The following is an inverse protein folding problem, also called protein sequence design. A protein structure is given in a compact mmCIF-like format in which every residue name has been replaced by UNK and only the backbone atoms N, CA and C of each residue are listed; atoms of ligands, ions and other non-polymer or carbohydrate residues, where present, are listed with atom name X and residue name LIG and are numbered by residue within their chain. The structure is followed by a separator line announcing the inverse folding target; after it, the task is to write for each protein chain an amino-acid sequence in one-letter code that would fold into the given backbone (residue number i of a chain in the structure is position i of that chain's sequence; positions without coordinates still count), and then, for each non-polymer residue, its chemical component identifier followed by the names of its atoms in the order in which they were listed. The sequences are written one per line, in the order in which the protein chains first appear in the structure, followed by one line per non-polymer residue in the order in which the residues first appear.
data_IF_660067609268
#
_entry.id   IF_660067609268
#
_cell.length_a   1.000
_cell.length_b   1.000
_cell.length_c   1.000
_cell.angle_alpha   90.00
_cell.angle_beta   90.00
_cell.angle_gamma   90.00
#
_symmetry.space_group_name_H-M   'P 1'
#
loop_
_entity.id
_entity.type
_entity.pdbx_description
1 polymer ?
#
# COMPACT_ATOMS: atom_id res chain seq x y z
N UNK A 1 23.35 41.81 -17.09
CA UNK A 1 22.42 41.27 -16.48
C UNK A 1 21.26 40.92 -16.68
N UNK A 2 20.36 41.26 -17.73
CA UNK A 2 19.31 40.64 -18.33
C UNK A 2 19.17 39.59 -19.28
N UNK A 3 20.27 39.51 -19.91
CA UNK A 3 20.57 38.31 -20.70
C UNK A 3 21.18 36.91 -19.65
N UNK A 4 21.10 36.96 -18.67
CA UNK A 4 21.94 36.02 -18.23
C UNK A 4 19.95 35.41 -17.57
N UNK A 5 19.50 36.43 -16.57
CA UNK A 5 18.30 35.84 -16.38
C UNK A 5 17.15 35.59 -17.53
N UNK A 6 17.28 35.82 -18.30
CA UNK A 6 16.65 35.70 -19.77
C UNK A 6 16.87 33.87 -20.02
N UNK A 7 18.35 33.91 -20.02
CA UNK A 7 18.70 32.23 -20.36
C UNK A 7 18.37 31.07 -19.25
N UNK A 8 18.31 31.44 -17.93
CA UNK A 8 18.21 30.91 -17.17
C UNK A 8 16.68 30.47 -16.92
N UNK A 9 15.68 31.18 -17.18
CA UNK A 9 14.04 31.31 -17.33
C UNK A 9 13.89 30.41 -18.41
N UNK A 10 14.76 30.46 -19.26
CA UNK A 10 14.30 29.39 -20.65
C UNK A 10 14.93 28.20 -20.20
N UNK A 11 15.50 27.38 -19.69
CA UNK A 11 16.27 26.47 -19.29
C UNK A 11 15.03 25.94 -18.13
N UNK A 12 14.66 26.54 -17.14
CA UNK A 12 13.95 26.50 -15.92
C UNK A 12 12.53 26.43 -16.91
N UNK A 13 12.06 26.97 -17.79
CA UNK A 13 11.02 26.36 -18.65
C UNK A 13 11.02 25.27 -19.07
N UNK A 14 12.39 24.81 -20.14
CA UNK A 14 12.79 23.60 -20.36
C UNK A 14 12.55 22.51 -19.73
N UNK A 15 12.86 22.62 -18.36
CA UNK A 15 12.61 21.76 -17.16
C UNK A 15 11.51 21.26 -16.55
N UNK A 16 10.68 23.04 -16.44
CA UNK A 16 9.15 22.25 -16.27
C UNK A 16 8.02 21.56 -16.92
N UNK A 17 8.38 21.93 -18.26
CA UNK A 17 7.87 21.40 -19.60
C UNK A 17 8.36 19.86 -19.53
N UNK A 18 9.63 19.23 -19.52
CA UNK A 18 10.29 18.16 -18.98
C UNK A 18 9.72 17.36 -18.07
N UNK A 19 9.63 18.12 -17.26
CA UNK A 19 8.93 17.45 -15.58
C UNK A 19 7.85 17.15 -15.60
N UNK A 20 6.13 18.15 -16.13
CA UNK A 20 4.98 17.65 -16.66
C UNK A 20 4.70 16.92 -17.74
N UNK A 21 5.85 16.91 -18.42
CA UNK A 21 5.98 15.72 -19.67
C UNK A 21 5.98 13.80 -18.77
N UNK A 22 7.16 14.20 -18.10
CA UNK A 22 6.81 12.98 -17.09
C UNK A 22 5.94 12.49 -16.42
N UNK A 23 5.56 13.39 -15.47
CA UNK A 23 4.66 13.06 -14.05
C UNK A 23 3.36 13.01 -14.59
N UNK A 24 2.42 13.26 -16.09
CA UNK A 24 1.67 12.56 -17.09
C UNK A 24 2.07 11.25 -17.34
N UNK A 25 2.97 10.60 -18.40
CA UNK A 25 3.28 9.63 -18.25
C UNK A 25 3.83 8.69 -17.52
N UNK A 26 4.10 8.84 -16.23
CA UNK A 26 4.09 8.38 -14.85
C UNK A 26 2.67 8.16 -14.37
N UNK A 27 1.90 8.92 -14.46
CA UNK A 27 0.44 8.71 -13.56
C UNK A 27 -0.35 7.82 -14.79
N UNK A 28 -0.01 7.98 -16.29
CA UNK A 28 -0.87 6.87 -17.14
C UNK A 28 -0.43 5.78 -16.80
N UNK A 29 1.01 5.45 -16.66
CA UNK A 29 1.48 4.16 -16.14
C UNK A 29 1.03 3.45 -15.09
N UNK A 30 0.65 4.47 -13.77
CA UNK A 30 0.20 3.64 -12.38
C UNK A 30 -0.97 3.74 -12.85
N UNK A 31 -2.07 4.37 -14.08
CA UNK A 31 -3.59 3.88 -13.84
C UNK A 31 -3.45 2.31 -14.25
N UNK A 32 -2.59 2.60 -15.51
CA UNK A 32 -2.88 0.98 -16.31
C UNK A 32 -2.95 -0.36 -15.34
N UNK A 33 -1.14 0.54 -14.50
CA UNK A 33 -1.13 -0.47 -13.40
C UNK A 33 -2.02 -0.99 -12.25
N UNK A 34 -2.56 0.40 -11.65
CA UNK A 34 -4.12 0.08 -11.13
C UNK A 34 -5.09 -0.93 -11.57
N UNK A 35 -5.30 -0.62 -12.69
CA UNK A 35 -6.42 -1.37 -13.30
C UNK A 35 -6.21 -2.92 -13.58
N UNK A 36 -5.13 -2.85 -14.12
CA UNK A 36 -4.18 -4.64 -14.43
C UNK A 36 -4.15 -5.48 -13.02
N UNK A 37 -3.52 -4.69 -12.08
CA UNK A 37 -3.25 -5.50 -10.91
C UNK A 37 -4.43 -5.42 -9.97
N UNK A 38 -5.68 -5.03 -10.16
CA UNK A 38 -6.82 -4.68 -9.72
C UNK A 38 -6.90 -4.38 -8.46
N UNK A 39 -6.37 -3.57 -7.97
CA UNK A 39 -5.80 -2.16 -6.78
C UNK A 39 -6.91 -2.06 -6.06
N UNK A 40 -8.31 -1.89 -6.87
CA UNK A 40 -9.81 -1.55 -6.19
C UNK A 40 -9.91 -2.45 -5.07
N UNK A 41 -10.84 -1.29 -4.27
CA UNK A 41 -11.05 -2.53 -3.37
C UNK A 41 -12.35 -3.46 -3.95
N UNK A 42 -11.94 -4.82 -3.19
CA UNK A 42 -12.99 -5.55 -3.88
C UNK A 42 -14.79 -5.49 -3.36
N UNK A 43 -15.37 -6.38 -4.02
CA UNK A 43 -16.89 -5.96 -3.81
C UNK A 43 -17.07 -6.48 -2.14
N UNK A 44 -18.26 -6.06 -1.63
CA UNK A 44 -18.55 -6.34 -0.17
C UNK A 44 -19.23 -7.89 -0.83
N UNK A 45 -19.57 -8.45 -1.46
CA UNK A 45 -20.09 -9.74 -1.40
C UNK A 45 -18.31 -10.94 -1.43
N UNK A 46 -17.28 -10.30 -2.65
CA UNK A 46 -16.10 -11.02 -2.21
C UNK A 46 -15.34 -10.94 -0.79
N UNK A 47 -15.61 -9.85 0.22
CA UNK A 47 -15.08 -9.84 1.33
C UNK A 47 -15.90 -10.39 2.54
N UNK A 48 -17.03 -10.77 2.59
CA UNK A 48 -17.75 -11.81 2.71
C UNK A 48 -17.55 -13.25 2.89
N UNK A 49 -17.49 -13.26 1.23
CA UNK A 49 -16.86 -14.68 1.12
C UNK A 49 -15.67 -14.77 1.89
N UNK A 50 -14.93 -14.64 1.76
CA UNK A 50 -13.43 -14.00 2.14
C UNK A 50 -13.71 -14.81 3.45
N UNK A 51 -14.24 -14.00 5.18
CA UNK A 51 -14.74 -13.86 5.85
C UNK A 51 -14.97 -14.79 6.20
N UNK A 52 -16.07 -15.55 5.54
CA UNK A 52 -16.94 -16.76 6.12
C UNK A 52 -16.29 -18.16 5.69
N UNK A 53 -14.88 -17.68 4.97
CA UNK A 53 -13.91 -19.11 4.69
C UNK A 53 -13.23 -18.98 5.77
N UNK A 54 -12.18 -17.85 5.99
CA UNK A 54 -11.43 -17.78 7.03
C UNK A 54 -11.96 -18.18 8.21
N UNK A 55 -13.49 -17.64 8.72
CA UNK A 55 -13.79 -17.99 10.10
C UNK A 55 -14.22 -19.49 10.37
N UNK A 56 -14.54 -20.11 9.17
CA UNK A 56 -14.92 -21.77 9.11
C UNK A 56 -13.65 -22.22 9.22
N UNK A 57 -12.53 -21.93 8.70
CA UNK A 57 -11.22 -22.44 8.78
C UNK A 57 -10.72 -22.50 10.08
N UNK A 58 -10.96 -21.14 10.38
CA UNK A 58 -10.42 -21.11 12.04
C UNK A 58 -11.02 -22.16 12.95
N UNK A 59 -12.44 -22.57 12.97
CA UNK A 59 -12.48 -23.28 13.70
C UNK A 59 -12.92 -24.51 13.76
N UNK A 60 -12.26 -24.94 12.11
CA UNK A 60 -11.87 -26.31 11.79
C UNK A 60 -10.52 -26.45 12.58
N UNK A 61 -9.74 -25.81 12.61
CA UNK A 61 -8.81 -26.11 13.28
C UNK A 61 -8.73 -25.89 14.16
N UNK A 62 -9.10 -25.21 15.33
CA UNK A 62 -9.16 -25.17 17.01
C UNK A 62 -9.60 -26.49 16.82
N UNK A 63 -10.69 -27.60 16.63
CA UNK A 63 -11.79 -28.51 16.28
C UNK A 63 -10.44 -29.49 16.22
N UNK A 64 -9.43 -29.55 15.58
CA UNK A 64 -8.74 -30.55 14.83
C UNK A 64 -7.22 -30.00 15.53
N UNK A 65 -6.68 -30.14 16.49
CA UNK A 65 -5.64 -29.48 17.02
C UNK A 65 -4.26 -29.98 16.14
N UNK A 66 -4.34 -31.90 15.98
CA UNK A 66 -3.52 -32.48 15.21
C UNK A 66 -3.22 -32.35 14.05
N UNK A 67 -4.02 -31.55 12.87
CA UNK A 67 -4.21 -31.56 12.27
C UNK A 67 -2.88 -29.84 11.70
N UNK A 68 -3.46 -28.94 12.25
CA UNK A 68 -3.01 -27.91 12.93
C UNK A 68 -1.38 -27.86 13.14
N UNK A 69 -1.24 -28.64 14.37
CA UNK A 69 0.57 -28.95 14.05
C UNK A 69 1.11 -29.39 13.06
N UNK A 70 0.67 -30.16 12.44
CA UNK A 70 1.08 -31.04 11.37
C UNK A 70 1.40 -29.92 10.12
N UNK A 71 0.11 -28.90 9.72
CA UNK A 71 0.56 -28.04 9.12
C UNK A 71 1.56 -27.06 9.51
N UNK A 72 1.69 -26.51 10.80
CA UNK A 72 2.91 -25.51 11.23
C UNK A 72 4.12 -26.40 11.12
N UNK A 73 4.77 -27.67 11.34
CA UNK A 73 5.19 -28.21 11.10
C UNK A 73 5.82 -28.40 9.71
N UNK A 74 5.08 -27.92 8.49
CA UNK A 74 4.94 -28.46 7.18
C UNK A 74 5.48 -26.76 6.72
N UNK A 75 5.73 -25.94 7.10
CA UNK A 75 5.66 -24.64 6.75
C UNK A 75 7.56 -24.88 6.11
N UNK A 76 7.42 -24.35 5.07
CA UNK A 76 8.55 -24.30 4.52
C UNK A 76 8.98 -22.98 4.77
N UNK A 77 10.48 -22.21 4.42
CA UNK A 77 11.18 -21.05 4.52
C UNK A 77 10.57 -19.99 3.25
N UNK A 78 10.23 -20.65 2.35
CA UNK A 78 9.47 -19.46 1.64
C UNK A 78 8.06 -19.52 1.69
N UNK A 79 7.44 -20.01 2.48
CA UNK A 79 6.53 -19.73 3.13
C UNK A 79 5.97 -19.07 4.00
N UNK A 80 7.29 -18.65 4.81
CA UNK A 80 7.49 -17.97 5.91
C UNK A 80 8.03 -16.48 5.50
N UNK A 81 8.97 -16.41 4.55
CA UNK A 81 9.13 -15.18 3.26
C UNK A 81 7.77 -14.70 2.97
N UNK A 82 6.91 -15.31 2.33
CA UNK A 82 5.92 -15.03 1.95
C UNK A 82 4.36 -14.55 3.20
N UNK A 83 4.63 -15.69 3.69
CA UNK A 83 3.59 -14.63 5.48
C UNK A 83 3.69 -13.59 5.85
N UNK A 84 5.82 -13.26 5.95
CA UNK A 84 5.75 -12.08 6.41
C UNK A 84 6.06 -10.54 6.19
N UNK A 85 5.90 -11.21 4.55
CA UNK A 85 5.93 -10.24 3.22
C UNK A 85 4.53 -9.49 3.56
N UNK A 86 3.45 -10.47 3.37
CA UNK A 86 1.64 -10.27 3.83
C UNK A 86 1.66 -9.23 4.90
N UNK A 87 2.45 -10.07 6.43
CA UNK A 87 2.22 -9.57 7.76
C UNK A 87 2.90 -7.82 7.32
N UNK A 88 3.52 -7.56 7.31
CA UNK A 88 4.52 -6.27 6.88
C UNK A 88 3.47 -5.41 5.82
N UNK A 89 2.57 -5.86 4.92
CA UNK A 89 1.82 -5.31 3.67
C UNK A 89 0.53 -4.80 4.93
N UNK A 90 0.07 -6.01 5.53
CA UNK A 90 -0.98 -5.26 6.43
C UNK A 90 -0.86 -4.34 7.41
N UNK A 91 -0.09 -4.40 7.79
CA UNK A 91 1.18 -3.41 8.76
C UNK A 91 0.88 -2.04 8.48
N UNK A 92 1.76 -1.87 7.32
CA UNK A 92 1.86 -0.69 6.04
C UNK A 92 0.55 -0.55 5.72
N UNK A 93 -0.97 -1.00 5.33
CA UNK A 93 -2.35 -0.43 5.12
C UNK A 93 -2.53 -0.22 6.31
N UNK A 94 -3.08 -0.83 7.87
CA UNK A 94 -2.96 -0.45 9.12
C UNK A 94 -2.66 1.26 9.48
N UNK A 95 -1.29 1.83 9.46
CA UNK A 95 -0.64 3.16 9.25
C UNK A 95 -1.13 3.80 8.22
N UNK A 96 -1.38 3.54 6.63
CA UNK A 96 -2.10 4.41 5.73
C UNK A 96 -3.14 4.74 6.05
N UNK A 97 -4.25 4.40 6.66
CA UNK A 97 -5.56 4.38 7.15
C UNK A 97 -5.51 4.83 8.09
N UNK A 98 -4.52 4.81 9.34
CA UNK A 98 -4.42 5.83 10.52
C UNK A 98 -3.52 7.31 10.13
N UNK A 99 -2.84 7.16 9.03
CA UNK A 99 -2.16 8.65 8.36
C UNK A 99 -3.52 8.84 8.07
N UNK A 100 -4.33 8.46 6.99
CA UNK A 100 -5.72 8.89 5.81
C UNK A 100 -6.93 9.63 6.90
N UNK A 101 -6.86 9.10 7.71
CA UNK A 101 -7.88 9.32 9.21
C UNK A 101 -7.84 10.24 10.20
N UNK A 102 -6.21 10.92 10.61
CA UNK A 102 -5.77 11.59 11.36
C UNK A 102 -5.29 12.80 10.17
N UNK A 103 -5.59 12.12 8.99
CA UNK A 103 -5.22 13.96 7.75
C UNK A 103 -3.85 14.11 8.02
N UNK A 104 -2.65 13.55 9.22
CA UNK A 104 -1.39 13.90 8.91
C UNK A 104 -0.45 12.84 8.67
N UNK A 105 0.86 12.87 7.52
CA UNK A 105 2.22 12.22 7.65
C UNK A 105 3.07 11.93 9.09
N UNK A 106 2.94 13.14 9.92
CA UNK A 106 3.79 13.11 10.84
C UNK A 106 3.44 13.23 12.13
N UNK A 107 2.87 13.03 13.05
CA UNK A 107 3.18 13.31 14.63
C UNK A 107 1.63 13.58 14.47
N UNK A 108 1.50 14.39 15.85
CA UNK A 108 0.63 15.31 16.49
C UNK A 108 0.70 16.59 16.84
N UNK A 109 -0.30 17.78 16.16
CA UNK A 109 0.37 18.88 16.76
C UNK A 109 0.81 18.90 18.67
N UNK A 110 1.56 19.34 19.12
CA UNK A 110 1.68 19.57 19.86
C UNK A 110 1.36 21.20 20.52
N UNK A 111 -0.17 20.88 21.44
CA UNK A 111 -0.60 22.52 21.74
C UNK A 111 0.15 22.63 23.56
N UNK A 112 1.21 23.54 22.90
CA UNK A 112 1.73 23.46 24.41
C UNK A 112 0.59 25.33 24.98
N UNK A 113 0.50 24.74 26.52
CA UNK A 113 -0.41 25.21 27.01
C UNK A 113 0.12 26.39 27.89
N UNK A 114 0.12 27.35 26.78
CA UNK A 114 0.53 28.37 27.85
C UNK A 114 -0.74 29.71 28.11
#
# INVERSE_FOLDING_TARGET
MSAFITNLTSKIGLLITKTVYYSKVSAEVAKQVYIKEGLAPPTTTEFQSVFRKLYKEAIELTSKPKEALVLLKNVTGKDLIKYSAYGIQLAGLYNLGEIIGRRKIVGYNHYDHE
#
